data_IF_986762271328
#
_entry.id   IF_986762271328
#
_cell.length_a   1.000
_cell.length_b   1.000
_cell.length_c   1.000
_cell.angle_alpha   90.00
_cell.angle_beta   90.00
_cell.angle_gamma   90.00
#
_symmetry.space_group_name_H-M   'P 1'
#
loop_
_entity.id
_entity.type
_entity.pdbx_description
1 polymer ?
#
# COMPACT_ATOMS: atom_id res chain seq x y z
N UNK A 1 0.02 6.53 -8.12
CA UNK A 1 1.00 7.11 -7.37
C UNK A 1 1.25 8.17 -7.34
N UNK A 2 1.68 8.66 -6.55
CA UNK A 2 2.05 10.33 -6.03
C UNK A 2 3.24 10.23 -5.56
N UNK A 3 4.54 10.63 -5.73
CA UNK A 3 5.83 10.54 -5.08
C UNK A 3 6.92 12.15 -6.15
N UNK A 4 7.54 12.38 -4.77
CA UNK A 4 8.45 13.30 -5.06
C UNK A 4 9.82 13.12 -5.47
N UNK A 5 10.22 14.30 -6.72
CA UNK A 5 11.90 13.56 -7.47
C UNK A 5 12.39 13.77 -7.16
N UNK A 6 13.53 13.09 -6.18
CA UNK A 6 15.02 13.31 -5.55
C UNK A 6 16.28 13.46 -6.16
N UNK A 7 15.70 13.14 -7.13
CA UNK A 7 17.27 12.93 -8.15
C UNK A 7 17.03 13.36 -9.42
N UNK A 8 18.27 13.67 -9.75
CA UNK A 8 18.07 15.22 -11.29
C UNK A 8 17.63 13.67 -12.45
N UNK A 9 17.46 13.81 -13.78
CA UNK A 9 17.83 13.27 -15.03
C UNK A 9 19.09 12.68 -14.67
N UNK A 10 19.23 11.36 -15.03
CA UNK A 10 20.10 9.82 -15.21
C UNK A 10 20.25 9.25 -16.41
N UNK A 11 20.66 8.91 -17.13
CA UNK A 11 20.46 7.94 -17.97
C UNK A 11 21.10 6.60 -17.52
N UNK A 12 20.18 5.78 -18.24
CA UNK A 12 20.81 4.20 -17.46
C UNK A 12 20.33 3.34 -18.71
N UNK A 13 21.43 2.29 -18.97
CA UNK A 13 20.96 1.94 -20.01
C UNK A 13 20.05 0.74 -19.88
N UNK A 14 19.67 0.10 -20.53
CA UNK A 14 18.39 -0.72 -20.58
C UNK A 14 18.44 -2.05 -19.94
N UNK A 15 19.61 -2.36 -20.46
CA UNK A 15 20.35 -3.76 -19.88
C UNK A 15 20.27 -3.81 -18.39
N UNK A 16 20.17 -2.47 -17.68
CA UNK A 16 20.22 -2.57 -16.49
C UNK A 16 19.23 -2.26 -15.80
N UNK A 17 17.99 -2.22 -16.54
CA UNK A 17 16.96 -2.32 -15.70
C UNK A 17 16.39 -3.84 -15.25
N UNK A 18 16.24 -3.89 -14.35
CA UNK A 18 15.62 -4.87 -13.69
C UNK A 18 14.05 -5.41 -13.66
N UNK A 19 13.50 -4.17 -14.21
CA UNK A 19 11.91 -3.71 -13.84
C UNK A 19 11.32 -3.02 -15.16
N UNK A 20 10.59 -2.68 -15.77
CA UNK A 20 10.06 -1.66 -16.59
C UNK A 20 9.52 -0.10 -15.46
N UNK A 21 10.28 1.01 -16.24
CA UNK A 21 10.09 1.67 -15.42
C UNK A 21 8.43 2.45 -15.54
N UNK A 22 8.37 2.67 -14.57
CA UNK A 22 6.41 3.71 -14.35
C UNK A 22 6.81 4.89 -15.06
N UNK A 23 5.86 5.10 -16.15
CA UNK A 23 6.18 6.37 -16.60
C UNK A 23 5.48 7.62 -15.80
N UNK A 24 6.13 8.62 -15.87
CA UNK A 24 5.77 9.84 -15.20
C UNK A 24 4.53 10.76 -15.72
N UNK A 25 3.74 10.64 -14.93
CA UNK A 25 2.19 11.52 -16.21
C UNK A 25 2.85 12.95 -16.38
N UNK A 26 2.53 13.66 -14.84
CA UNK A 26 2.76 15.25 -14.81
C UNK A 26 3.37 15.70 -13.55
N UNK A 27 3.85 16.79 -13.04
CA UNK A 27 3.64 17.32 -12.06
C UNK A 27 2.30 17.43 -11.11
N UNK A 28 2.51 17.24 -10.07
CA UNK A 28 1.49 17.18 -8.91
C UNK A 28 0.88 18.50 -8.81
N UNK A 29 -0.28 18.38 -9.04
CA UNK A 29 -1.20 20.00 -8.80
C UNK A 29 -1.66 20.01 -7.57
N UNK A 30 -2.15 21.36 -7.11
CA UNK A 30 -2.90 21.43 -5.57
C UNK A 30 -3.90 20.53 -5.15
N UNK A 31 -4.70 20.32 -6.11
CA UNK A 31 -5.93 18.81 -5.83
C UNK A 31 -5.31 17.29 -5.58
N UNK A 32 -4.20 17.07 -6.30
CA UNK A 32 -3.17 15.85 -6.55
C UNK A 32 -2.43 15.86 -4.94
N UNK A 33 -2.45 16.88 -4.76
CA UNK A 33 -1.78 16.97 -3.23
C UNK A 33 -2.96 16.78 -2.39
N UNK A 34 -4.24 17.31 -2.55
CA UNK A 34 -5.39 17.01 -1.50
C UNK A 34 -5.73 15.84 -1.48
N UNK A 35 -5.75 15.03 -2.50
CA UNK A 35 -6.32 14.14 -2.78
C UNK A 35 -5.18 12.72 -1.84
N UNK A 36 -4.13 13.18 -2.25
CA UNK A 36 -2.85 12.66 -1.39
C UNK A 36 -3.21 12.87 -0.12
N UNK A 37 -3.42 14.16 0.33
CA UNK A 37 -4.07 13.93 1.96
C UNK A 37 -4.84 13.20 2.45
N UNK A 38 -6.03 13.29 1.33
CA UNK A 38 -7.46 12.55 1.96
C UNK A 38 -7.11 11.19 2.31
N UNK A 39 -6.45 10.72 1.32
CA UNK A 39 -6.20 9.11 1.15
C UNK A 39 -5.49 8.63 2.21
N UNK A 40 -4.12 9.67 2.47
CA UNK A 40 -3.34 8.73 3.23
C UNK A 40 -4.29 9.28 5.27
N UNK A 41 -5.03 9.98 5.47
CA UNK A 41 -6.00 10.44 6.69
C UNK A 41 -6.96 9.02 6.30
N UNK A 42 -7.50 8.73 5.51
CA UNK A 42 -8.65 7.31 5.40
C UNK A 42 -7.98 6.41 5.35
N UNK A 43 -6.66 6.30 4.91
CA UNK A 43 -5.85 5.39 5.26
C UNK A 43 -5.38 4.69 6.76
N UNK A 44 -5.42 5.90 7.71
CA UNK A 44 -4.80 5.85 9.45
C UNK A 44 -5.89 5.34 9.64
N UNK A 45 -7.37 5.35 9.41
CA UNK A 45 -9.01 4.93 9.87
C UNK A 45 -9.17 3.31 9.69
N UNK A 46 -8.72 3.12 8.16
CA UNK A 46 -8.63 1.85 7.27
C UNK A 46 -7.88 1.18 8.36
N UNK A 47 -6.58 1.14 8.97
CA UNK A 47 -5.49 0.77 9.36
C UNK A 47 -6.15 0.30 10.66
N UNK A 48 -6.54 1.17 11.42
CA UNK A 48 -7.25 0.65 13.03
C UNK A 48 -8.08 -0.18 12.44
N UNK A 49 -9.23 -0.11 11.82
CA UNK A 49 -10.34 -1.10 11.42
C UNK A 49 -9.86 -2.28 11.11
N UNK A 50 -8.64 -2.31 10.17
CA UNK A 50 -8.41 -3.54 9.79
C UNK A 50 -7.81 -4.28 10.80
N UNK A 51 -6.90 -3.98 11.89
CA UNK A 51 -6.62 -4.33 12.74
C UNK A 51 -7.74 -5.18 14.00
N UNK A 52 -8.75 -4.25 14.09
CA UNK A 52 -10.06 -5.04 14.79
C UNK A 52 -10.54 -5.61 13.97
N UNK A 53 -10.74 -6.03 12.87
CA UNK A 53 -11.24 -7.43 12.27
C UNK A 53 -10.51 -8.52 12.29
N UNK A 54 -8.59 -8.32 12.38
CA UNK A 54 -7.92 -9.18 12.33
C UNK A 54 -8.11 -9.89 13.55
N UNK A 55 -7.95 -8.93 14.66
CA UNK A 55 -8.09 -9.62 15.64
C UNK A 55 -9.71 -10.59 16.19
N UNK A 56 -11.16 -9.89 15.97
CA UNK A 56 -12.18 -10.64 15.73
C UNK A 56 -11.68 -11.71 14.57
N UNK A 57 -11.42 -11.58 13.71
CA UNK A 57 -11.12 -13.25 13.16
C UNK A 57 -10.09 -14.09 13.37
N UNK A 58 -9.67 -13.74 14.67
CA UNK A 58 -8.47 -14.95 15.33
C UNK A 58 -7.09 -14.72 13.72
N UNK A 59 -6.87 -14.06 13.26
CA UNK A 59 -5.80 -14.10 11.81
C UNK A 59 -4.44 -14.39 12.65
N UNK A 60 -3.82 -15.08 12.55
CA UNK A 60 -2.40 -15.11 12.80
C UNK A 60 -1.52 -14.43 11.97
N UNK A 61 -1.92 -13.32 11.30
CA UNK A 61 -0.56 -12.25 10.97
C UNK A 61 -0.93 -10.56 11.34
N UNK A 62 0.32 -10.20 11.39
CA UNK A 62 0.78 -9.20 11.57
C UNK A 62 0.68 -7.57 10.12
N UNK A 63 -0.54 -6.57 10.53
CA UNK A 63 -1.00 -5.71 9.77
C UNK A 63 0.43 -4.74 9.85
N UNK A 64 1.20 -4.11 8.49
CA UNK A 64 2.43 -3.43 8.74
C UNK A 64 1.47 -2.27 8.03
N UNK A 65 1.33 -2.03 7.09
CA UNK A 65 0.50 -0.62 6.45
C UNK A 65 -0.71 -1.23 5.36
N UNK A 66 -1.46 0.10 5.47
CA UNK A 66 -2.67 -0.02 4.01
C UNK A 66 -2.72 1.36 3.16
N UNK A 67 -2.64 1.21 2.02
CA UNK A 67 -2.63 2.54 1.32
C UNK A 67 -3.74 2.18 -0.07
N UNK A 68 -4.52 3.80 -0.37
CA UNK A 68 -5.62 3.74 -1.33
C UNK A 68 -4.89 4.07 -2.34
N UNK A 69 -4.55 3.20 -3.32
CA UNK A 69 -4.16 3.76 -4.90
C UNK A 69 -4.68 5.35 -4.87
N UNK A 70 -4.13 6.07 -5.97
CA UNK A 70 -4.29 7.55 -6.35
C UNK A 70 -5.76 7.68 -6.18
N UNK A 71 -6.33 6.85 -7.34
CA UNK A 71 -8.05 6.81 -8.02
C UNK A 71 -9.09 6.36 -6.86
N UNK A 72 -8.28 6.12 -5.48
CA UNK A 72 -9.02 4.97 -4.65
C UNK A 72 -9.97 3.68 -5.17
N UNK A 73 -9.73 3.46 -6.22
CA UNK A 73 -10.51 2.23 -6.87
C UNK A 73 -9.82 0.41 -6.28
N UNK A 74 -8.83 0.53 -5.64
CA UNK A 74 -8.34 -0.15 -4.62
C UNK A 74 -7.92 -0.37 -3.48
N UNK A 75 -7.53 -0.64 -2.21
CA UNK A 75 -7.01 -0.60 -1.31
C UNK A 75 -6.05 -1.81 -1.18
N UNK A 76 -4.80 -1.64 -0.65
CA UNK A 76 -3.62 -2.68 -0.73
C UNK A 76 -3.63 -2.14 0.99
N UNK A 77 -3.39 -3.57 1.70
CA UNK A 77 -3.14 -3.88 3.12
C UNK A 77 -1.65 -4.64 2.22
N UNK A 78 -0.63 -3.97 3.47
CA UNK A 78 0.69 -4.79 3.65
C UNK A 78 0.49 -5.85 5.04
N UNK A 79 0.96 -7.23 4.78
CA UNK A 79 0.92 -7.78 6.11
C UNK A 79 2.35 -9.05 6.40
N UNK A 80 2.88 -9.69 7.57
CA UNK A 80 3.32 -10.15 7.51
C UNK A 80 2.40 -11.70 8.31
N UNK A 81 2.83 -12.67 7.84
CA UNK A 81 2.16 -14.03 8.37
C UNK A 81 2.94 -14.86 8.39
N UNK A 82 3.11 -15.92 9.23
CA UNK A 82 3.51 -17.20 9.57
C UNK A 82 2.72 -18.31 8.95
N UNK A 83 3.29 -18.92 7.74
CA UNK A 83 1.83 -19.96 7.27
C UNK A 83 1.00 -19.22 6.43
N UNK A 84 -0.10 -20.24 6.33
CA UNK A 84 -1.12 -19.90 5.70
C UNK A 84 -2.42 -19.22 6.23
N UNK A 85 -2.73 -18.53 5.93
CA UNK A 85 -3.47 -17.84 6.39
C UNK A 85 -5.14 -17.81 5.44
N UNK A 86 -6.72 -18.00 6.24
CA UNK A 86 -7.47 -18.08 5.09
C UNK A 86 -8.77 -16.73 5.50
N UNK A 87 -8.48 -16.12 4.21
CA UNK A 87 -8.38 -14.15 4.26
C UNK A 87 -10.00 -13.95 3.86
N UNK A 88 -10.69 -15.08 3.32
CA UNK A 88 -11.87 -14.69 2.76
C UNK A 88 -13.04 -14.17 3.68
N UNK A 89 -13.26 -14.29 4.85
CA UNK A 89 -14.24 -13.83 5.69
C UNK A 89 -13.55 -12.54 5.82
N UNK A 90 -12.19 -12.47 6.45
CA UNK A 90 -11.40 -10.74 6.74
C UNK A 90 -11.82 -9.82 5.17
N UNK A 91 -11.86 -10.20 4.16
CA UNK A 91 -11.74 -9.68 2.67
C UNK A 91 -13.23 -9.29 2.81
N UNK A 92 -13.95 -10.34 3.39
CA UNK A 92 -15.72 -9.96 2.77
C UNK A 92 -16.01 -8.90 3.57
N UNK A 93 -15.40 -8.53 4.92
CA UNK A 93 -15.88 -7.51 5.71
C UNK A 93 -15.24 -6.43 5.28
N UNK A 94 -14.24 -6.23 5.27
CA UNK A 94 -13.20 -4.91 4.57
C UNK A 94 -14.20 -4.42 3.24
N UNK A 95 -14.52 -5.49 2.22
CA UNK A 95 -15.15 -5.27 1.19
C UNK A 95 -16.46 -4.70 1.40
N UNK A 96 -17.15 -4.94 2.21
CA UNK A 96 -18.79 -4.55 2.79
C UNK A 96 -18.71 -2.96 3.21
N UNK A 97 -17.37 -2.55 3.95
CA UNK A 97 -17.06 -1.65 4.58
C UNK A 97 -16.83 -0.27 3.57
N UNK A 98 -15.42 -0.64 3.21
CA UNK A 98 -14.79 0.24 2.22
C UNK A 98 -15.32 0.48 0.60
N UNK A 99 -16.31 -0.78 0.22
CA UNK A 99 -16.91 -0.61 -0.97
C UNK A 99 -15.68 -0.53 -2.21
N UNK A 100 -14.41 -0.67 -2.00
CA UNK A 100 -13.71 -0.71 -2.50
C UNK A 100 -12.87 -2.15 -3.07
N UNK A 101 -12.27 -2.29 -3.48
CA UNK A 101 -11.53 -3.70 -4.32
C UNK A 101 -10.73 -3.65 -3.24
N UNK A 102 -10.14 -4.76 -2.44
CA UNK A 102 -9.32 -5.33 -1.34
C UNK A 102 -8.56 -6.09 -2.12
N UNK A 103 -7.03 -5.45 -1.96
CA UNK A 103 -5.81 -6.50 -2.51
C UNK A 103 -4.89 -6.08 -0.97
N UNK A 104 -4.67 -8.15 -0.88
CA UNK A 104 -3.44 -8.02 0.04
C UNK A 104 -2.74 -8.50 -0.08
N UNK A 105 -1.57 -7.44 0.64
CA UNK A 105 -0.06 -8.05 0.15
C UNK A 105 0.77 -8.58 1.09
N UNK A 106 1.72 -9.84 1.21
CA UNK A 106 2.59 -10.80 2.12
C UNK A 106 3.66 -9.92 1.67
N UNK A 107 4.04 -9.44 2.74
CA UNK A 107 5.50 -8.91 2.59
C UNK A 107 6.50 -10.43 3.60
N UNK A 108 7.93 -9.64 2.98
CA UNK A 108 8.50 -11.07 3.88
C UNK A 108 9.51 -10.36 4.48
N UNK A 109 9.36 -10.92 6.64
CA UNK A 109 10.11 -9.85 7.30
C UNK A 109 11.82 -9.10 6.98
N UNK A 110 12.52 -9.65 5.71
CA UNK A 110 13.48 -8.36 5.21
C UNK A 110 13.31 -7.24 4.61
N UNK A 111 12.20 -7.33 4.07
CA UNK A 111 11.62 -5.81 3.34
C UNK A 111 11.27 -4.55 4.53
N UNK A 112 10.80 -4.95 5.66
CA UNK A 112 10.32 -4.35 6.42
C UNK A 112 11.31 -3.31 7.03
N UNK A 113 12.39 -3.26 6.51
CA UNK A 113 13.66 -2.18 7.01
C UNK A 113 13.70 -1.24 5.56
N UNK A 114 13.29 -1.48 4.38
CA UNK A 114 12.98 -0.52 3.24
C UNK A 114 11.65 0.53 3.10
N UNK A 115 10.67 -0.51 3.75
CA UNK A 115 9.42 0.26 3.89
C UNK A 115 9.62 1.66 4.73
N UNK A 116 9.99 1.23 5.81
CA UNK A 116 9.74 2.42 7.02
C UNK A 116 10.46 3.81 6.72
N UNK A 117 11.62 3.77 6.06
CA UNK A 117 12.18 4.88 5.36
C UNK A 117 13.28 4.49 4.21
N UNK A 118 13.97 4.89 3.34
CA UNK A 118 14.75 5.44 2.51
C UNK A 118 15.56 5.74 3.06
N UNK A 119 16.76 5.22 3.81
CA UNK A 119 17.83 6.49 4.32
C UNK A 119 18.82 4.85 3.57
N UNK A 120 19.08 4.75 2.10
CA UNK A 120 20.40 3.74 2.09
C UNK A 120 20.75 4.78 0.96
#
# INVERSE_FOLDING_TARGET
>A
EYGTVVVGKKEIDEESLVSPLKPIIRIATEEDTKIYKENKEKAKETFELCLQKIKEHELTMYLIDCEYTFDRNKLIFYFTAEGRIDFRELVKDLAAIFKTRIELRQIGVRDEAKSIGGLG
#
